data_IF_548086888075
#
_entry.id   IF_548086888075
#
_cell.length_a   1.000
_cell.length_b   1.000
_cell.length_c   1.000
_cell.angle_alpha   90.00
_cell.angle_beta   90.00
_cell.angle_gamma   90.00
#
_symmetry.space_group_name_H-M   'P 1'
#
loop_
_entity.id
_entity.type
_entity.pdbx_description
1 polymer ?
#
# COMPACT_ATOMS: atom_id res chain seq x y z
N UNK A 1 -7.07 -3.30 -21.12
CA UNK A 1 -6.10 -2.14 -20.73
C UNK A 1 -6.40 -1.74 -19.67
N UNK A 2 -6.30 -2.33 -18.49
CA UNK A 2 -5.90 -2.03 -17.20
C UNK A 2 -4.76 -1.28 -16.62
N UNK A 3 -5.09 -0.33 -15.61
CA UNK A 3 -4.39 0.92 -15.50
C UNK A 3 -3.08 1.13 -14.35
N UNK A 4 -2.06 0.77 -14.38
CA UNK A 4 -0.81 0.74 -13.42
C UNK A 4 -0.28 2.50 -13.51
N UNK A 5 -1.56 3.08 -12.35
CA UNK A 5 -0.89 4.71 -12.38
C UNK A 5 0.34 4.68 -11.02
N UNK A 6 1.44 4.56 -11.91
CA UNK A 6 2.80 4.67 -10.76
C UNK A 6 4.16 4.55 -12.07
N UNK A 7 4.80 5.74 -11.53
CA UNK A 7 5.35 6.49 -12.68
C UNK A 7 6.94 6.24 -14.09
N UNK A 8 6.04 6.28 -14.78
CA UNK A 8 6.63 5.81 -16.39
C UNK A 8 8.42 5.47 -15.96
N UNK A 9 9.10 6.13 -15.00
CA UNK A 9 10.35 5.58 -14.78
C UNK A 9 10.89 4.53 -13.95
N UNK A 10 9.63 3.65 -13.46
CA UNK A 10 10.33 2.66 -13.06
C UNK A 10 10.52 2.34 -11.62
N UNK A 11 10.50 3.02 -10.91
CA UNK A 11 11.19 3.01 -9.38
C UNK A 11 10.33 2.43 -8.71
N UNK A 12 9.51 1.59 -8.62
CA UNK A 12 8.47 0.94 -8.11
C UNK A 12 7.73 -0.39 -8.80
N UNK A 13 7.96 -1.49 -8.41
CA UNK A 13 7.40 -2.63 -9.36
C UNK A 13 6.24 -2.82 -8.82
N UNK A 14 5.29 -2.63 -8.71
CA UNK A 14 4.05 -2.88 -8.40
C UNK A 14 3.52 -4.13 -8.98
N UNK A 15 4.23 -5.58 -8.79
CA UNK A 15 4.22 -6.44 -9.39
C UNK A 15 3.01 -7.25 -9.11
N UNK A 16 2.54 -7.67 -10.58
CA UNK A 16 0.83 -8.60 -10.44
C UNK A 16 1.12 -9.62 -11.15
N UNK A 17 1.36 -10.99 -9.54
CA UNK A 17 1.59 -12.15 -10.21
C UNK A 17 -0.45 -13.13 -10.71
N UNK A 18 -0.55 -13.64 -11.67
CA UNK A 18 -1.52 -14.66 -11.82
C UNK A 18 -1.37 -15.76 -10.61
N UNK A 19 -2.31 -15.97 -10.19
CA UNK A 19 -2.39 -17.09 -9.04
C UNK A 19 -3.57 -17.91 -9.65
N UNK A 20 -3.67 -19.51 -9.79
CA UNK A 20 -4.69 -19.98 -9.89
C UNK A 20 -5.13 -20.84 -9.06
N UNK A 21 -6.39 -20.63 -8.92
CA UNK A 21 -7.48 -21.06 -7.84
C UNK A 21 -7.54 -22.89 -8.14
N UNK A 22 -8.07 -23.14 -7.16
CA UNK A 22 -8.29 -25.02 -6.73
C UNK A 22 -8.84 -25.39 -8.34
N UNK A 23 -9.55 -24.36 -8.86
CA UNK A 23 -10.95 -24.64 -10.15
C UNK A 23 -10.26 -24.23 -11.28
N UNK A 24 -8.93 -23.84 -11.07
CA UNK A 24 -7.83 -23.48 -12.09
C UNK A 24 -8.30 -22.21 -12.95
N UNK A 25 -9.28 -21.32 -12.51
CA UNK A 25 -9.42 -19.75 -12.70
C UNK A 25 -8.40 -18.79 -12.22
N UNK A 26 -7.72 -17.91 -13.09
CA UNK A 26 -6.86 -16.72 -12.99
C UNK A 26 -7.64 -15.93 -11.89
N UNK A 27 -6.31 -15.73 -10.76
CA UNK A 27 -6.81 -14.46 -9.68
C UNK A 27 -5.98 -13.62 -10.09
N UNK A 28 -5.40 -12.33 -10.32
CA UNK A 28 -4.40 -11.03 -9.97
C UNK A 28 -4.26 -10.79 -8.71
N UNK A 29 -2.94 -11.01 -8.55
CA UNK A 29 -2.21 -10.83 -6.72
C UNK A 29 -1.20 -10.19 -7.07
N UNK A 30 -1.47 -8.68 -6.37
CA UNK A 30 -0.31 -7.63 -6.05
C UNK A 30 0.74 -8.54 -5.23
N UNK A 31 2.04 -8.43 -5.89
CA UNK A 31 3.40 -9.19 -4.66
C UNK A 31 3.36 -8.10 -3.69
N UNK A 32 4.02 -8.66 -2.48
CA UNK A 32 3.91 -7.53 -1.29
C UNK A 32 5.27 -6.58 -1.90
N UNK A 33 5.05 -5.19 -1.84
CA UNK A 33 6.10 -4.38 -2.26
C UNK A 33 7.05 -3.64 -0.71
N UNK A 34 8.27 -4.46 -0.51
CA UNK A 34 8.47 -4.20 0.47
C UNK A 34 9.43 -2.95 1.04
N UNK A 35 9.73 -2.29 -0.45
CA UNK A 35 10.43 -1.17 0.15
C UNK A 35 9.34 -0.03 -0.07
N UNK A 36 7.78 -0.52 -0.63
CA UNK A 36 6.46 0.52 -0.13
C UNK A 36 6.81 0.46 1.24
N UNK A 37 6.72 -0.67 1.91
CA UNK A 37 6.83 -0.80 3.28
C UNK A 37 7.60 -0.18 4.48
N UNK A 38 8.72 -0.20 3.98
CA UNK A 38 10.12 0.26 4.28
C UNK A 38 9.56 1.74 4.29
N UNK A 39 9.25 2.36 3.61
CA UNK A 39 8.87 3.49 3.50
C UNK A 39 7.67 4.67 3.66
N UNK A 40 6.84 3.73 4.21
CA UNK A 40 5.77 4.00 5.03
C UNK A 40 5.95 3.62 6.10
N UNK A 41 6.90 2.74 6.71
CA UNK A 41 7.13 2.82 7.87
C UNK A 41 7.78 3.71 8.44
N UNK A 42 8.99 4.52 7.84
CA UNK A 42 9.71 5.48 7.91
C UNK A 42 9.28 6.49 8.26
N UNK A 43 8.11 7.34 6.80
CA UNK A 43 6.97 7.96 6.97
C UNK A 43 6.12 7.99 8.58
N UNK A 44 5.91 7.25 8.97
CA UNK A 44 5.30 6.73 9.99
C UNK A 44 5.86 7.09 11.74
N UNK A 45 7.44 6.73 11.47
CA UNK A 45 8.42 6.73 12.88
C UNK A 45 8.13 8.35 12.85
N UNK A 46 8.13 9.12 11.73
CA UNK A 46 8.23 10.46 11.92
C UNK A 46 7.19 10.93 12.52
N UNK A 47 6.16 10.53 12.60
CA UNK A 47 4.73 10.81 13.84
C UNK A 47 4.15 9.89 14.87
N UNK A 48 5.00 9.06 15.24
CA UNK A 48 5.18 8.68 15.96
C UNK A 48 4.56 9.35 17.35
N UNK A 49 5.08 10.27 18.01
CA UNK A 49 4.89 11.19 18.88
C UNK A 49 2.79 11.21 18.87
N UNK A 50 2.14 11.84 17.67
CA UNK A 50 0.86 11.96 17.45
C UNK A 50 0.01 10.60 17.53
N UNK A 51 0.83 9.66 16.71
CA UNK A 51 -0.10 8.06 16.96
C UNK A 51 0.10 7.50 17.91
N UNK A 52 0.81 7.55 19.28
CA UNK A 52 0.74 6.78 20.01
C UNK A 52 -0.12 7.60 21.07
N UNK A 53 -0.91 8.58 20.93
CA UNK A 53 -1.86 9.60 21.52
C UNK A 53 -3.61 8.81 20.72
N UNK A 54 -3.10 8.45 19.48
CA UNK A 54 -4.48 8.01 19.47
C UNK A 54 -5.37 7.07 19.81
N UNK A 55 -6.62 6.44 19.51
CA UNK A 55 -7.23 5.11 19.68
C UNK A 55 -6.73 4.32 18.82
N UNK A 56 -7.26 3.31 18.67
CA UNK A 56 -6.53 1.89 17.90
C UNK A 56 -7.79 2.67 16.23
N UNK A 57 -8.94 3.28 16.92
CA UNK A 57 -9.80 3.40 15.82
C UNK A 57 -9.11 4.39 14.93
N UNK A 58 -9.36 5.96 15.88
CA UNK A 58 -8.81 7.20 15.13
C UNK A 58 -7.26 6.69 14.17
N UNK A 59 -6.44 6.09 14.72
CA UNK A 59 -5.02 5.68 13.75
C UNK A 59 -5.45 4.81 12.71
N UNK A 60 -6.36 4.01 12.55
CA UNK A 60 -6.43 3.38 11.32
C UNK A 60 -7.89 4.39 10.41
N UNK A 61 -8.66 5.37 11.06
CA UNK A 61 -8.78 6.04 10.24
C UNK A 61 -8.14 7.19 9.54
N UNK A 62 -7.13 7.67 10.51
CA UNK A 62 -6.60 9.07 9.93
C UNK A 62 -5.11 8.43 8.76
N UNK A 63 -4.81 7.28 9.05
CA UNK A 63 -4.09 6.34 7.98
C UNK A 63 -4.98 6.06 6.70
N UNK A 64 -5.87 5.65 6.88
CA UNK A 64 -6.64 5.61 5.58
C UNK A 64 -7.13 6.43 4.92
N UNK A 65 -7.37 7.81 5.29
CA UNK A 65 -7.66 9.21 4.95
C UNK A 65 -6.48 9.87 4.38
N UNK A 66 -4.94 9.55 5.16
CA UNK A 66 -3.93 10.14 4.24
C UNK A 66 -3.22 9.16 3.33
N UNK A 67 -3.74 7.76 3.41
CA UNK A 67 -2.87 6.98 1.98
C UNK A 67 -4.15 7.94 0.95
N UNK A 68 -5.49 7.25 1.42
CA UNK A 68 -6.47 7.96 0.39
C UNK A 68 -6.08 9.17 -0.66
N UNK A 69 -5.85 10.46 0.33
CA UNK A 69 -5.23 11.55 -0.08
C UNK A 69 -4.20 11.77 -1.19
N UNK A 70 -3.37 11.37 -0.85
CA UNK A 70 -1.59 10.85 -1.36
C UNK A 70 -1.93 9.95 -2.43
N UNK A 71 -2.81 9.26 -2.67
CA UNK A 71 -3.25 8.16 -4.22
C UNK A 71 -4.13 9.07 -5.27
N UNK A 72 -4.60 9.82 -5.22
CA UNK A 72 -5.41 11.24 -6.05
C UNK A 72 -4.31 11.87 -6.81
#
# INVERSE_FOLDING_TARGET
KWCNLTPLNGSALNLVVVEYDINGNPHYKCVFNTQACEQLNAWIEGFQGIFNRMTIYNFKWFLHAMLFIHTQ
#
